data_IF_483536151718
#
_entry.id   IF_483536151718
#
_cell.length_a   1.000
_cell.length_b   1.000
_cell.length_c   1.000
_cell.angle_alpha   90.00
_cell.angle_beta   90.00
_cell.angle_gamma   90.00
#
_symmetry.space_group_name_H-M   'P 1'
#
loop_
_entity.id
_entity.type
_entity.pdbx_description
1 polymer ?
#
# COMPACT_ATOMS: atom_id res chain seq x y z
N UNK A 1 -32.07 -27.28 1.39
CA UNK A 1 -31.42 -26.14 1.82
C UNK A 1 -30.86 -25.01 0.32
N UNK A 2 -30.88 -24.38 0.06
CA UNK A 2 -29.94 -23.70 -1.15
C UNK A 2 -29.12 -22.85 -0.38
N UNK A 3 -27.81 -23.48 -0.88
CA UNK A 3 -26.96 -22.98 -0.76
C UNK A 3 -27.13 -21.49 -1.42
N UNK A 4 -27.01 -20.32 -0.53
CA UNK A 4 -26.88 -18.80 -1.20
C UNK A 4 -25.14 -18.53 -2.07
N UNK A 5 -24.86 -18.96 -3.08
CA UNK A 5 -23.90 -18.56 -3.27
C UNK A 5 -22.83 -16.82 -3.14
N UNK A 6 -23.16 -16.35 -1.74
CA UNK A 6 -22.28 -15.37 -1.57
C UNK A 6 -21.03 -14.72 -2.57
N UNK A 7 -21.10 -14.73 -3.59
CA UNK A 7 -20.22 -14.15 -4.53
C UNK A 7 -20.06 -12.63 -4.60
N UNK A 8 -19.14 -12.34 -4.03
CA UNK A 8 -18.86 -10.43 -4.09
C UNK A 8 -18.73 -10.11 -5.51
N UNK A 9 -19.01 -9.77 -6.11
CA UNK A 9 -18.78 -9.40 -7.90
C UNK A 9 -18.11 -8.23 -7.67
N UNK A 10 -17.06 -8.42 -8.63
CA UNK A 10 -16.14 -7.11 -8.74
C UNK A 10 -16.81 -5.46 -8.08
N UNK A 11 -17.63 -5.00 -8.62
CA UNK A 11 -18.57 -3.76 -8.43
C UNK A 11 -19.28 -3.80 -7.03
N UNK A 12 -19.54 -5.11 -6.27
CA UNK A 12 -19.69 -4.93 -4.97
C UNK A 12 -18.77 -4.33 -4.49
N UNK A 13 -17.94 -5.38 -4.79
CA UNK A 13 -16.20 -5.24 -3.76
C UNK A 13 -15.98 -3.61 -4.02
N UNK A 14 -15.47 -2.74 -5.06
CA UNK A 14 -15.35 -1.81 -5.59
C UNK A 14 -16.35 -0.80 -4.86
N UNK A 15 -17.60 -0.89 -4.92
CA UNK A 15 -18.48 -0.11 -3.97
C UNK A 15 -18.88 0.05 -2.47
N UNK A 16 -17.90 -1.33 -1.82
CA UNK A 16 -17.51 -1.50 -0.61
C UNK A 16 -16.47 -0.69 -0.29
N UNK A 17 -15.34 -0.36 -1.04
CA UNK A 17 -14.33 0.37 -0.90
C UNK A 17 -14.61 1.44 -0.79
N UNK A 18 -15.45 2.13 -1.07
CA UNK A 18 -15.95 3.59 -1.03
C UNK A 18 -15.82 4.30 -2.38
N UNK A 19 -15.41 3.70 -3.38
CA UNK A 19 -15.49 4.12 -4.82
C UNK A 19 -16.78 4.18 -5.86
N UNK A 20 -18.12 4.22 -4.44
CA UNK A 20 -19.44 3.97 -5.23
C UNK A 20 -20.61 5.10 -4.85
N UNK A 21 -20.25 6.20 -6.00
CA UNK A 21 -21.47 6.75 -6.58
C UNK A 21 -20.89 8.23 -6.24
N UNK A 22 -20.46 9.42 -6.23
CA UNK A 22 -20.71 10.64 -6.34
C UNK A 22 -21.91 10.50 -7.25
N UNK A 23 -22.87 11.32 -6.99
CA UNK A 23 -24.38 11.41 -7.48
C UNK A 23 -24.08 13.07 -8.11
N UNK A 24 -23.59 13.39 -9.16
CA UNK A 24 -23.58 14.99 -9.63
C UNK A 24 -24.80 15.18 -9.43
N UNK A 25 -24.98 16.12 -8.57
CA UNK A 25 -26.03 17.57 -8.26
C UNK A 25 -25.41 18.86 -8.82
N UNK A 26 -25.99 18.92 -9.96
CA UNK A 26 -25.68 20.55 -10.68
C UNK A 26 -26.51 21.51 -10.14
N UNK A 27 -26.73 22.18 -9.17
CA UNK A 27 -27.30 23.26 -8.83
C UNK A 27 -26.62 24.35 -9.04
N UNK A 28 -26.72 25.10 -10.12
CA UNK A 28 -26.73 26.34 -10.24
C UNK A 28 -27.77 27.84 -9.69
N UNK A 29 -27.01 28.22 -9.21
CA UNK A 29 -27.73 29.66 -8.58
C UNK A 29 -26.66 30.42 -7.78
N UNK A 30 -26.61 31.35 -8.20
CA UNK A 30 -26.68 33.04 -8.08
C UNK A 30 -25.79 33.81 -7.00
N UNK A 31 -25.12 34.69 -6.59
CA UNK A 31 -24.44 35.66 -6.02
C UNK A 31 -25.53 36.29 -5.07
N UNK A 32 -25.12 36.52 -3.56
CA UNK A 32 -25.74 37.18 -2.64
C UNK A 32 -24.90 37.30 -1.73
N UNK A 33 -24.30 38.43 -1.08
CA UNK A 33 -23.82 38.49 -0.18
C UNK A 33 -24.99 38.42 0.64
N UNK A 34 -24.76 38.35 2.68
CA UNK A 34 -24.99 38.59 3.22
C UNK A 34 -24.04 37.67 4.94
N UNK A 35 -23.42 38.90 6.14
CA UNK A 35 -22.90 38.56 6.42
C UNK A 35 -23.47 38.02 7.99
N UNK A 36 -23.19 37.49 8.46
CA UNK A 36 -23.49 37.20 9.99
C UNK A 36 -22.61 36.28 11.23
N UNK A 37 -22.45 36.62 12.27
CA UNK A 37 -21.34 36.36 13.34
C UNK A 37 -21.45 34.85 13.85
N UNK A 38 -20.90 34.36 14.15
CA UNK A 38 -20.06 33.24 14.94
C UNK A 38 -21.37 32.36 15.99
N UNK A 39 -20.76 31.12 15.84
CA UNK A 39 -20.74 30.64 17.25
C UNK A 39 -19.96 29.29 17.26
N UNK A 40 -18.58 29.25 18.03
CA UNK A 40 -18.26 28.49 18.41
C UNK A 40 -18.46 26.98 19.00
N UNK A 41 -18.32 25.84 18.83
CA UNK A 41 -18.00 24.28 18.83
C UNK A 41 -17.08 23.86 18.68
N UNK A 42 -16.29 23.53 19.55
CA UNK A 42 -15.30 22.81 19.76
C UNK A 42 -15.54 21.27 19.28
N UNK A 43 -14.47 21.00 18.08
CA UNK A 43 -14.49 19.68 18.43
C UNK A 43 -13.45 19.00 17.55
N UNK A 44 -12.26 18.57 17.86
CA UNK A 44 -11.43 17.62 17.92
C UNK A 44 -10.90 17.60 15.91
N UNK A 45 -10.09 18.91 15.72
CA UNK A 45 -9.45 19.22 14.61
C UNK A 45 -8.33 18.27 14.93
N UNK A 46 -8.45 16.67 13.77
CA UNK A 46 -7.23 16.24 13.34
C UNK A 46 -6.16 17.02 12.20
N UNK A 47 -5.51 18.04 12.87
CA UNK A 47 -4.84 18.72 11.83
C UNK A 47 -4.16 18.06 10.78
N UNK A 48 -4.92 18.48 9.45
CA UNK A 48 -4.86 18.40 7.98
C UNK A 48 -3.52 19.29 7.66
N UNK A 49 -2.20 17.81 7.59
CA UNK A 49 -1.38 18.11 7.08
C UNK A 49 -1.27 19.71 6.29
N UNK A 50 -0.63 20.65 6.38
CA UNK A 50 -0.21 21.65 5.47
C UNK A 50 0.54 20.99 3.80
N UNK A 51 -0.75 20.85 3.46
CA UNK A 51 -0.12 20.55 1.88
C UNK A 51 0.61 21.52 0.94
N UNK A 52 1.54 21.50 1.06
CA UNK A 52 2.41 22.66 -0.01
C UNK A 52 1.88 22.57 -1.47
N UNK A 53 1.36 24.20 -1.80
CA UNK A 53 0.93 24.41 -2.83
C UNK A 53 2.20 24.14 -3.69
N UNK A 54 2.25 22.54 -4.33
CA UNK A 54 3.30 21.99 -5.18
C UNK A 54 2.42 21.62 -6.60
N UNK A 55 1.44 21.93 -6.71
CA UNK A 55 0.52 21.67 -7.69
C UNK A 55 0.13 19.97 -7.91
N UNK A 56 0.10 19.53 -6.59
CA UNK A 56 0.01 17.97 -6.50
C UNK A 56 -1.49 17.95 -6.66
N UNK A 57 -1.51 17.03 -7.05
CA UNK A 57 -3.28 16.29 -7.08
C UNK A 57 -3.51 15.08 -5.66
N UNK A 58 -3.71 15.44 -4.86
CA UNK A 58 -4.10 13.99 -3.98
C UNK A 58 -5.87 13.55 -3.87
N UNK A 59 -5.76 12.52 -3.24
CA UNK A 59 -7.25 11.87 -3.29
C UNK A 59 -7.19 11.28 -1.85
N UNK A 60 -8.24 12.00 -1.18
CA UNK A 60 -8.80 11.55 0.48
C UNK A 60 -10.02 9.96 0.46
N UNK A 61 -9.08 9.02 1.14
CA UNK A 61 -9.79 7.54 1.27
C UNK A 61 -10.96 8.38 2.22
N UNK A 62 -12.12 7.72 1.66
CA UNK A 62 -13.49 8.70 2.80
C UNK A 62 -13.59 7.04 3.83
N UNK A 63 -12.54 6.31 4.03
CA UNK A 63 -12.73 5.59 5.17
C UNK A 63 -11.46 6.25 6.45
N UNK A 64 -10.55 6.55 6.00
CA UNK A 64 -9.26 7.09 6.83
C UNK A 64 -9.02 8.42 7.58
N UNK A 65 -9.83 9.36 5.96
CA UNK A 65 -9.72 10.84 5.87
C UNK A 65 -8.04 10.54 5.79
N UNK A 66 -7.20 10.02 5.21
CA UNK A 66 -5.70 9.98 4.29
C UNK A 66 -6.01 10.55 3.27
N UNK A 67 -5.26 11.48 3.39
CA UNK A 67 -5.34 12.12 1.90
C UNK A 67 -3.78 12.04 1.16
N UNK A 68 -3.94 11.36 0.06
CA UNK A 68 -2.53 10.79 -0.28
C UNK A 68 -2.29 11.34 -1.89
N UNK A 69 -1.02 11.60 -2.50
CA UNK A 69 -0.82 12.10 -3.60
C UNK A 69 -1.31 11.33 -4.34
N UNK A 70 -1.90 11.25 -5.52
CA UNK A 70 -2.06 10.90 -6.85
C UNK A 70 -0.62 9.83 -7.57
N UNK A 71 0.13 11.06 -7.75
CA UNK A 71 2.07 10.40 -7.55
C UNK A 71 2.16 9.59 -6.84
N UNK A 72 2.74 8.24 -6.41
CA UNK A 72 3.39 7.67 -5.50
C UNK A 72 4.88 7.59 -5.78
N UNK A 73 5.72 7.25 -4.73
CA UNK A 73 7.02 7.51 -5.12
C UNK A 73 7.78 5.51 -5.13
N UNK A 74 7.72 5.18 -6.40
CA UNK A 74 8.07 3.81 -6.48
C UNK A 74 9.81 3.26 -5.87
N UNK A 75 10.11 2.50 -5.24
CA UNK A 75 11.37 1.76 -4.77
C UNK A 75 11.89 0.91 -5.18
N UNK A 76 11.10 0.43 -6.25
CA UNK A 76 11.96 -0.86 -6.78
C UNK A 76 13.16 -0.37 -7.38
N UNK A 77 13.90 0.80 -7.90
CA UNK A 77 14.61 0.93 -8.91
C UNK A 77 15.38 2.54 -8.46
N UNK A 78 15.58 1.85 -6.62
CA UNK A 78 17.26 3.26 -6.44
C UNK A 78 18.09 3.30 -7.15
N UNK A 79 18.60 4.49 -7.28
CA UNK A 79 19.73 5.07 -7.53
C UNK A 79 21.04 4.69 -7.02
N UNK A 80 22.34 3.46 -7.80
CA UNK A 80 23.34 3.07 -7.24
C UNK A 80 24.49 3.98 -7.56
N UNK A 81 25.29 3.72 -6.86
CA UNK A 81 26.94 4.32 -7.05
C UNK A 81 28.11 4.53 -8.50
N UNK A 82 27.70 3.32 -9.19
CA UNK A 82 27.94 3.74 -10.96
C UNK A 82 26.45 3.68 -11.67
N UNK A 83 25.89 4.56 -10.79
CA UNK A 83 24.59 4.46 -11.90
C UNK A 83 23.95 3.47 -12.66
N UNK A 84 23.43 1.75 -12.50
CA UNK A 84 23.31 1.01 -12.37
C UNK A 84 22.27 0.82 -12.25
N UNK A 85 21.21 -0.49 -12.88
CA UNK A 85 19.66 -0.50 -11.81
C UNK A 85 20.16 -1.67 -10.72
N UNK A 86 19.93 -0.85 -9.83
CA UNK A 86 20.10 -1.73 -8.26
C UNK A 86 18.94 -2.98 -8.67
N UNK A 87 18.33 -3.53 -9.51
CA UNK A 87 17.39 -4.75 -9.78
C UNK A 87 18.32 -5.45 -10.03
N UNK A 88 19.70 -5.08 -11.21
CA UNK A 88 19.88 -5.80 -12.32
C UNK A 88 21.37 -6.48 -11.87
N UNK A 89 21.94 -5.09 -10.98
CA UNK A 89 23.71 -5.23 -10.53
C UNK A 89 23.55 -5.70 -9.01
N UNK A 90 24.90 -5.77 -8.36
CA UNK A 90 25.21 -6.13 -7.11
C UNK A 90 25.96 -4.87 -6.63
N UNK A 91 25.20 -3.63 -7.37
CA UNK A 91 26.01 -2.16 -7.14
C UNK A 91 25.43 -1.85 -5.45
N UNK A 92 26.04 -1.14 -5.11
CA UNK A 92 25.72 -0.17 -3.72
C UNK A 92 24.49 0.84 -4.04
N UNK A 93 23.73 0.70 -3.06
CA UNK A 93 22.57 2.04 -3.03
C UNK A 93 23.42 3.41 -3.38
N UNK A 94 23.44 4.35 -4.19
CA UNK A 94 23.52 5.66 -3.45
C UNK A 94 22.83 6.19 -2.59
N UNK A 95 23.17 6.11 -1.13
CA UNK A 95 22.79 6.81 -0.02
C UNK A 95 21.69 8.51 -0.46
N UNK A 96 23.19 9.24 -1.09
CA UNK A 96 23.04 10.39 -1.12
C UNK A 96 22.15 10.57 -1.59
N UNK A 97 22.17 10.49 -3.10
CA UNK A 97 21.22 9.96 -4.38
C UNK A 97 19.90 9.78 -4.19
N UNK A 98 19.66 8.89 -3.10
CA UNK A 98 18.21 8.66 -2.74
C UNK A 98 17.95 9.30 -1.55
N UNK A 99 18.12 10.27 -0.86
CA UNK A 99 18.24 11.20 0.02
C UNK A 99 18.01 12.26 -0.96
N UNK A 100 18.89 12.77 -1.59
CA UNK A 100 18.18 14.12 -2.10
C UNK A 100 16.89 13.91 -3.60
N UNK A 101 16.42 12.93 -3.82
CA UNK A 101 15.54 12.10 -4.43
C UNK A 101 14.29 12.06 -3.97
N UNK A 102 14.52 11.74 -2.30
CA UNK A 102 13.22 11.57 -1.72
C UNK A 102 12.69 13.22 -1.12
N UNK A 103 13.83 13.98 -0.78
CA UNK A 103 14.00 15.70 -0.53
C UNK A 103 12.83 16.19 -1.95
N UNK A 104 13.34 15.74 -2.61
CA UNK A 104 12.29 16.76 -3.90
C UNK A 104 11.29 16.15 -4.29
N UNK A 105 11.22 14.73 -3.92
CA UNK A 105 9.55 14.41 -3.87
C UNK A 105 8.49 14.92 -2.74
N UNK A 106 8.87 15.04 -1.68
CA UNK A 106 8.53 15.36 -0.64
C UNK A 106 8.32 16.98 -0.71
N UNK A 107 9.43 17.91 -1.31
CA UNK A 107 8.97 19.39 -1.50
C UNK A 107 8.04 19.76 -2.49
N UNK A 108 7.94 18.26 -3.58
CA UNK A 108 7.10 18.41 -4.66
C UNK A 108 5.37 17.57 -4.17
N UNK A 109 5.27 17.42 -2.86
CA UNK A 109 4.00 17.10 -2.26
C UNK A 109 3.64 15.86 -2.75
N UNK A 110 4.73 14.58 -3.28
CA UNK A 110 4.63 13.71 -3.09
C UNK A 110 4.76 12.87 -1.50
N UNK A 111 3.80 12.41 -1.61
CA UNK A 111 3.22 11.62 0.26
C UNK A 111 3.27 9.97 0.50
N UNK A 112 3.28 9.34 -0.77
CA UNK A 112 3.17 7.69 -0.71
C UNK A 112 4.61 7.39 -1.55
N UNK A 113 4.79 6.14 -0.66
CA UNK A 113 6.32 5.83 -0.79
C UNK A 113 5.94 4.25 -0.54
N UNK A 114 6.41 3.20 -1.56
CA UNK A 114 5.94 2.33 -1.99
C UNK A 114 7.23 1.36 -1.92
N UNK A 115 7.51 0.57 -1.37
CA UNK A 115 8.84 -0.14 -1.28
C UNK A 115 8.06 -1.92 -1.14
N UNK A 116 9.28 -2.60 -0.54
CA UNK A 116 9.37 -3.98 -0.61
C UNK A 116 10.25 -4.50 -0.28
N UNK A 117 10.82 -5.70 0.90
CA UNK A 117 11.88 -6.60 0.84
C UNK A 117 12.61 -7.04 -0.02
N UNK A 118 11.90 -7.21 -1.29
CA UNK A 118 12.57 -7.75 -2.20
C UNK A 118 13.00 -6.63 -3.31
N UNK A 119 12.83 -5.40 -3.15
CA UNK A 119 13.31 -4.34 -4.12
C UNK A 119 15.41 -4.48 -3.84
N UNK A 120 15.44 -3.92 -4.58
CA UNK A 120 16.61 -3.58 -4.41
C UNK A 120 17.67 -4.61 -3.95
N UNK A 121 17.55 -5.86 -4.46
CA UNK A 121 18.40 -7.08 -3.64
C UNK A 121 18.26 -6.85 -2.25
N UNK A 122 17.01 -6.12 -1.49
CA UNK A 122 17.15 -6.56 -0.01
C UNK A 122 17.33 -5.26 0.44
N UNK A 123 17.59 -4.63 -0.29
CA UNK A 123 18.47 -2.95 0.07
C UNK A 123 17.65 -1.79 0.75
N UNK A 124 16.45 -1.95 -0.58
CA UNK A 124 15.53 -0.84 -0.85
C UNK A 124 14.76 -0.21 0.48
N UNK A 125 14.39 -1.20 1.56
CA UNK A 125 13.37 -0.65 3.02
C UNK A 125 14.80 -0.11 3.53
N UNK A 126 16.02 -0.60 3.70
CA UNK A 126 16.96 0.21 4.67
C UNK A 126 17.35 1.56 3.98
N UNK A 127 17.31 1.78 2.85
CA UNK A 127 18.23 3.28 1.97
C UNK A 127 16.45 3.59 2.49
N UNK A 128 15.10 3.60 2.00
CA UNK A 128 14.06 4.09 2.49
C UNK A 128 13.98 4.33 3.77
N UNK A 129 14.28 3.87 4.50
CA UNK A 129 14.15 4.30 6.27
C UNK A 129 15.39 5.73 6.43
N UNK A 130 16.31 5.03 5.98
CA UNK A 130 17.16 6.19 6.20
C UNK A 130 16.72 7.50 5.38
N UNK A 131 16.12 7.28 4.58
CA UNK A 131 16.29 8.76 3.83
C UNK A 131 14.38 9.12 4.45
N UNK A 132 13.66 8.29 4.95
CA UNK A 132 12.17 9.33 5.02
C UNK A 132 12.38 8.99 6.72
N UNK A 133 13.44 8.85 7.80
CA UNK A 133 13.77 8.92 9.00
C UNK A 133 14.21 10.49 9.22
N UNK A 134 14.42 11.36 8.46
CA UNK A 134 15.26 12.75 8.51
C UNK A 134 13.27 13.79 8.40
N UNK A 135 12.75 13.29 8.26
CA UNK A 135 11.39 13.74 7.89
C UNK A 135 10.16 13.42 9.38
N UNK A 136 9.02 14.15 10.06
CA UNK A 136 8.24 13.56 10.61
C UNK A 136 7.46 12.07 10.25
N UNK A 137 7.34 11.18 10.95
CA UNK A 137 6.55 9.94 10.58
C UNK A 137 5.43 10.70 9.49
N UNK A 138 4.89 11.38 10.30
CA UNK A 138 3.31 11.76 10.01
C UNK A 138 3.08 12.61 8.59
N UNK A 139 4.16 12.70 7.93
CA UNK A 139 4.15 13.78 6.46
C UNK A 139 4.02 13.12 5.43
N UNK A 140 4.38 11.28 5.88
CA UNK A 140 4.16 10.66 4.22
C UNK A 140 3.32 9.33 4.51
N UNK A 141 2.90 8.84 4.07
CA UNK A 141 2.58 7.45 3.96
C UNK A 141 3.58 6.05 3.34
N UNK A 142 3.71 5.36 3.73
CA UNK A 142 4.59 4.07 3.97
C UNK A 142 4.24 3.32 3.34
N UNK A 143 4.49 2.35 2.16
CA UNK A 143 3.54 1.08 1.89
C UNK A 143 5.07 0.24 1.53
N UNK A 144 4.93 -0.99 1.84
CA UNK A 144 5.88 -2.19 1.79
C UNK A 144 4.77 -3.29 1.86
N UNK A 145 5.64 -4.91 1.77
CA UNK A 145 4.70 -5.94 0.78
C UNK A 145 5.65 -7.29 1.60
N UNK A 146 4.64 -8.18 2.23
CA UNK A 146 5.54 -9.06 2.34
C UNK A 146 5.70 -10.24 1.30
N UNK A 147 7.37 -10.40 1.31
CA UNK A 147 7.86 -10.83 0.08
C UNK A 147 8.29 -12.07 0.02
N UNK A 148 7.47 -13.65 0.69
CA UNK A 148 8.14 -14.47 1.17
C UNK A 148 7.99 -15.20 -0.14
N UNK A 149 8.85 -15.14 -1.15
CA UNK A 149 8.70 -15.72 -2.44
C UNK A 149 9.36 -17.15 -2.50
N UNK A 150 10.54 -17.07 -1.45
CA UNK A 150 10.80 -18.21 -1.82
C UNK A 150 10.70 -19.21 -1.01
N UNK A 151 10.53 -20.55 -0.74
CA UNK A 151 10.10 -21.84 -0.49
C UNK A 151 10.31 -21.63 1.41
N UNK A 152 11.26 -21.39 1.22
CA UNK A 152 12.51 -21.24 2.91
C UNK A 152 11.31 -20.02 4.06
N UNK A 153 10.76 -19.31 3.31
CA UNK A 153 9.92 -18.35 3.64
C UNK A 153 8.93 -18.36 4.25
N UNK A 154 7.84 -19.43 3.89
CA UNK A 154 6.68 -19.59 3.77
C UNK A 154 5.99 -20.18 4.85
N UNK A 155 6.80 -20.50 6.19
CA UNK A 155 6.69 -20.89 7.42
C UNK A 155 6.29 -19.27 8.14
N UNK A 156 4.62 -19.60 9.13
CA UNK A 156 4.61 -18.57 9.86
C UNK A 156 5.85 -17.45 10.13
N UNK A 157 6.81 -18.56 10.78
CA UNK A 157 7.72 -17.78 11.56
C UNK A 157 8.61 -17.00 10.75
N UNK A 158 8.66 -17.31 9.81
CA UNK A 158 9.52 -16.56 8.56
C UNK A 158 9.00 -15.69 8.20
N UNK A 159 8.41 -15.69 7.77
CA UNK A 159 7.18 -14.43 7.40
C UNK A 159 6.67 -13.55 8.53
N UNK A 160 6.38 -13.75 9.70
CA UNK A 160 6.52 -12.88 10.29
C UNK A 160 7.73 -12.27 10.57
N UNK A 161 8.87 -12.83 10.91
CA UNK A 161 10.53 -12.58 10.71
C UNK A 161 10.58 -11.27 9.71
N UNK A 162 10.26 -11.77 8.64
CA UNK A 162 10.15 -10.55 7.64
C UNK A 162 9.67 -9.65 7.58
N UNK A 163 8.18 -9.88 8.01
CA UNK A 163 7.36 -8.41 8.56
C UNK A 163 8.07 -7.08 9.57
N UNK A 164 8.75 -8.16 10.62
CA UNK A 164 9.15 -7.38 11.41
C UNK A 164 10.62 -6.75 11.43
N UNK A 165 10.77 -7.46 10.59
CA UNK A 165 12.43 -7.18 9.85
C UNK A 165 11.89 -5.51 8.79
N UNK A 166 11.03 -5.36 7.98
CA UNK A 166 10.53 -4.28 7.24
C UNK A 166 10.43 -3.27 8.49
N UNK A 167 9.42 -3.38 9.70
CA UNK A 167 9.45 -2.23 10.03
C UNK A 167 10.99 -1.35 11.01
N UNK A 168 11.82 -2.68 11.33
CA UNK A 168 13.21 -2.48 11.33
C UNK A 168 13.86 -1.29 10.58
N UNK A 169 14.28 -2.07 9.38
CA UNK A 169 14.55 -1.51 8.21
C UNK A 169 14.25 -0.32 7.74
N UNK A 170 13.01 0.28 8.26
CA UNK A 170 12.18 1.23 7.59
C UNK A 170 12.12 2.46 8.18
N UNK A 171 12.66 1.77 9.70
CA UNK A 171 12.63 2.82 11.15
C UNK A 171 11.26 2.92 11.55
N UNK A 172 10.24 2.56 12.00
CA UNK A 172 8.60 2.85 11.53
C UNK A 172 8.56 1.75 12.66
N UNK A 173 7.14 1.98 13.82
CA UNK A 173 6.65 1.33 14.43
C UNK A 173 5.36 1.12 14.23
N UNK A 174 5.02 1.80 12.56
CA UNK A 174 3.55 1.09 11.88
C UNK A 174 3.62 1.38 9.98
N UNK A 175 2.82 0.47 9.77
CA UNK A 175 3.06 1.40 8.09
C UNK A 175 1.57 1.74 8.06
N UNK A 176 1.58 2.54 6.76
CA UNK A 176 0.16 2.98 6.29
C UNK A 176 -0.01 1.65 5.48
N UNK A 177 0.50 1.14 4.73
CA UNK A 177 -0.07 0.62 3.81
C UNK A 177 1.05 -1.25 3.74
N UNK A 178 0.01 -1.70 3.94
CA UNK A 178 1.00 -3.33 4.16
C UNK A 178 0.17 -4.51 2.91
N UNK A 179 1.50 -5.05 2.34
CA UNK A 179 0.30 -6.25 1.09
C UNK A 179 1.40 -7.24 1.15
N UNK A 180 0.20 -8.32 0.59
CA UNK A 180 0.69 -9.67 0.47
C UNK A 180 0.71 -9.53 -0.83
N UNK A 181 2.65 -9.62 -1.16
CA UNK A 181 3.11 -9.38 -2.42
C UNK A 181 3.19 -10.33 -4.10
N UNK A 182 2.49 -10.04 -4.95
CA UNK A 182 2.71 -10.58 -6.41
C UNK A 182 1.86 -11.61 -6.28
N UNK A 183 0.37 -11.04 -5.86
CA UNK A 183 -0.58 -12.33 -6.14
C UNK A 183 -0.95 -12.46 -7.14
N UNK A 184 -0.87 -14.21 -7.66
CA UNK A 184 -1.29 -14.67 -9.14
C UNK A 184 -0.51 -15.10 -9.82
N UNK A 185 1.13 -15.48 -9.25
CA UNK A 185 2.06 -16.47 -10.17
C UNK A 185 1.77 -18.12 -9.82
N UNK A 186 2.45 -18.62 -10.44
CA UNK A 186 2.42 -19.99 -10.12
C UNK A 186 3.59 -20.88 -10.15
N UNK A 187 4.41 -21.51 -9.24
CA UNK A 187 5.50 -22.04 -9.14
C UNK A 187 5.66 -23.56 -10.25
N UNK A 188 5.91 -23.83 -11.28
CA UNK A 188 5.75 -24.59 -12.07
C UNK A 188 7.20 -25.74 -11.71
N UNK A 189 8.11 -24.71 -11.22
CA UNK A 189 9.38 -25.80 -10.52
C UNK A 189 8.85 -26.77 -9.32
N UNK A 190 7.66 -26.33 -8.82
CA UNK A 190 7.15 -27.17 -7.37
C UNK A 190 5.84 -27.87 -7.94
N UNK A 191 5.62 -27.47 -9.00
CA UNK A 191 3.89 -28.19 -9.84
C UNK A 191 2.64 -27.46 -8.98
N UNK A 192 3.50 -26.23 -8.69
CA UNK A 192 1.91 -25.15 -7.79
C UNK A 192 1.36 -24.55 -8.83
N UNK A 193 0.14 -24.84 -8.38
CA UNK A 193 -0.75 -23.37 -9.25
C UNK A 193 -0.84 -22.06 -8.41
N UNK A 194 -1.37 -21.33 -9.55
CA UNK A 194 -1.79 -19.76 -8.19
C UNK A 194 -2.06 -20.14 -7.09
N UNK A 195 -3.42 -20.81 -6.83
CA UNK A 195 -4.69 -20.90 -5.84
C UNK A 195 -3.23 -21.41 -4.31
N UNK A 196 -2.59 -22.86 -5.43
CA UNK A 196 -1.98 -23.48 -4.45
C UNK A 196 -0.91 -22.90 -3.76
N UNK A 197 0.04 -22.06 -4.44
CA UNK A 197 0.90 -20.93 -4.35
C UNK A 197 0.68 -20.13 -2.85
N UNK A 198 -0.47 -19.41 -3.51
CA UNK A 198 -0.97 -18.66 -2.70
C UNK A 198 -1.17 -19.18 -1.31
N UNK A 199 -2.27 -20.07 -1.01
CA UNK A 199 -2.37 -20.53 0.29
C UNK A 199 -1.01 -20.83 0.77
N UNK A 200 -0.30 -21.46 0.33
CA UNK A 200 0.97 -22.41 1.04
C UNK A 200 1.74 -20.87 1.87
N UNK A 201 1.98 -19.55 0.99
CA UNK A 201 2.55 -18.19 0.80
C UNK A 201 1.85 -17.46 2.26
N UNK A 202 0.62 -17.51 2.25
CA UNK A 202 -0.43 -16.71 3.19
C UNK A 202 -1.51 -17.32 3.69
N UNK A 203 -2.16 -18.01 3.59
CA UNK A 203 -3.41 -18.76 4.47
C UNK A 203 -3.54 -20.19 5.29
N UNK A 204 -2.61 -20.80 4.51
CA UNK A 204 -2.21 -22.03 5.44
C UNK A 204 -1.54 -21.94 6.21
N UNK A 205 -0.36 -21.29 6.56
CA UNK A 205 0.17 -20.91 7.42
C UNK A 205 0.17 -20.05 8.75
N UNK A 206 -1.82 -19.31 8.52
CA UNK A 206 -2.08 -18.94 9.22
C UNK A 206 -1.43 -16.81 9.29
N UNK A 207 -1.14 -17.10 8.14
CA UNK A 207 0.44 -15.61 8.01
C UNK A 207 -0.83 -14.31 8.51
N UNK A 208 -2.10 -14.51 7.10
CA UNK A 208 -3.21 -13.71 7.03
C UNK A 208 -3.96 -12.69 8.48
N UNK A 209 -4.46 -14.69 9.42
CA UNK A 209 -4.95 -14.28 10.06
C UNK A 209 -3.48 -13.47 11.48
N UNK A 210 -2.36 -13.62 11.04
CA UNK A 210 -1.44 -12.23 12.10
C UNK A 210 -1.30 -11.16 11.52
N UNK A 211 -1.63 -10.96 9.97
CA UNK A 211 -1.77 -9.56 9.92
C UNK A 211 -2.67 -9.18 10.50
N UNK A 212 -4.06 -9.45 10.13
CA UNK A 212 -5.47 -8.80 10.68
C UNK A 212 -5.34 -8.45 11.71
N UNK A 213 -4.11 -9.25 12.74
CA UNK A 213 -4.23 -8.98 14.33
C UNK A 213 -3.04 -7.53 14.41
N UNK A 214 -2.17 -7.57 13.57
CA UNK A 214 -1.37 -6.35 13.62
C UNK A 214 -2.21 -5.32 12.86
N UNK A 215 -3.22 -5.66 12.36
CA UNK A 215 -3.96 -3.83 11.57
C UNK A 215 -4.83 -3.74 12.83
N UNK A 216 -5.36 -4.50 13.54
CA UNK A 216 -6.47 -4.32 14.49
C UNK A 216 -5.75 -3.18 15.68
N UNK A 217 -4.45 -4.37 15.60
CA UNK A 217 -3.14 -3.42 16.82
C UNK A 217 -2.93 -1.78 16.31
N UNK A 218 -3.02 -1.67 15.48
CA UNK A 218 -2.62 -0.27 14.73
C UNK A 218 -1.43 -0.29 13.79
N UNK A 219 -0.62 -1.31 13.99
CA UNK A 219 0.73 -1.66 13.57
C UNK A 219 0.62 -1.75 11.53
N UNK A 220 -0.37 -1.62 11.46
CA UNK A 220 -0.85 -2.05 9.93
C UNK A 220 -2.01 -1.12 9.69
N UNK A 221 -2.41 -0.01 9.54
CA UNK A 221 -3.39 0.74 9.20
C UNK A 221 -4.29 0.18 7.85
N UNK A 222 -3.68 -0.26 7.04
CA UNK A 222 -4.39 -0.93 5.55
C UNK A 222 -4.00 -2.24 5.40
N UNK A 223 -4.05 -2.81 5.30
CA UNK A 223 -4.15 -4.37 4.80
C UNK A 223 -4.72 -5.21 3.02
N UNK A 224 -3.94 -4.76 2.45
CA UNK A 224 -4.02 -5.44 1.06
C UNK A 224 -3.21 -6.46 0.59
N UNK A 225 -3.58 -5.93 -0.86
CA UNK A 225 -2.04 -7.21 -1.43
C UNK A 225 -2.00 -6.34 -2.64
N UNK A 226 -0.74 -6.90 -3.33
CA UNK A 226 -0.24 -6.47 -4.64
C UNK A 226 -0.76 -7.78 -5.86
N UNK A 227 -0.85 -7.59 -6.85
CA UNK A 227 -2.05 -8.42 -7.79
C UNK A 227 -1.29 -8.53 -8.95
N UNK A 228 -0.94 -9.65 -9.93
CA UNK A 228 -0.15 -9.71 -10.96
C UNK A 228 -0.43 -10.82 -11.91
N UNK A 229 -1.72 -11.56 -11.80
CA UNK A 229 -2.12 -12.84 -12.11
C UNK A 229 -3.48 -12.87 -13.23
N UNK A 230 -4.56 -13.83 -13.37
CA UNK A 230 -5.64 -13.88 -14.10
C UNK A 230 -6.74 -13.44 -13.22
N UNK A 231 -7.99 -13.45 -13.98
CA UNK A 231 -8.97 -12.76 -13.36
C UNK A 231 -9.81 -13.60 -12.22
N UNK A 232 -9.53 -15.31 -12.16
CA UNK A 232 -10.10 -15.98 -11.48
C UNK A 232 -8.97 -16.18 -10.72
N UNK A 233 -8.06 -15.75 -10.24
CA UNK A 233 -7.11 -15.67 -8.82
C UNK A 233 -7.62 -14.22 -8.22
N UNK A 234 -7.57 -12.95 -9.18
CA UNK A 234 -8.40 -11.78 -8.54
C UNK A 234 -10.07 -12.00 -7.58
N UNK A 235 -10.29 -12.79 -8.63
CA UNK A 235 -11.85 -13.08 -8.20
C UNK A 235 -11.97 -13.87 -7.07
N UNK A 236 -11.14 -14.49 -6.64
CA UNK A 236 -10.71 -15.73 -5.30
C UNK A 236 -10.43 -14.90 -4.15
N UNK A 237 -9.15 -13.64 -4.73
CA UNK A 237 -9.13 -12.49 -3.14
C UNK A 237 -9.99 -12.00 -3.35
N UNK A 238 -10.66 -11.43 -4.12
CA UNK A 238 -12.00 -10.55 -3.76
C UNK A 238 -13.31 -11.34 -2.96
N UNK A 239 -13.31 -12.51 -3.19
CA UNK A 239 -14.09 -13.08 -2.59
C UNK A 239 -13.98 -13.90 -0.63
N UNK A 240 -12.81 -13.68 -0.65
CA UNK A 240 -12.08 -13.35 1.17
C UNK A 240 -12.71 -12.01 1.76
N UNK A 241 -12.87 -10.76 0.89
CA UNK A 241 -12.76 -9.76 1.47
C UNK A 241 -14.00 -9.45 2.77
N UNK A 242 -14.62 -10.59 2.83
CA UNK A 242 -15.64 -10.66 4.04
C UNK A 242 -15.07 -11.55 4.93
N UNK A 243 -14.04 -12.11 5.02
CA UNK A 243 -13.42 -12.51 6.11
C UNK A 243 -12.19 -11.67 6.89
N UNK A 244 -11.41 -11.17 5.41
CA UNK A 244 -10.33 -10.28 6.15
C UNK A 244 -10.48 -8.83 5.16
N UNK A 245 -11.52 -8.62 5.07
CA UNK A 245 -11.42 -6.89 5.06
C UNK A 245 -10.59 -6.21 4.12
N UNK A 246 -10.05 -6.63 3.45
CA UNK A 246 -8.65 -6.23 1.95
C UNK A 246 -9.39 -4.52 2.19
N UNK A 247 -8.28 -3.29 2.17
CA UNK A 247 -8.62 -2.37 2.63
C UNK A 247 -8.20 -1.31 1.45
N UNK A 248 -7.33 -2.33 0.52
CA UNK A 248 -6.70 -1.74 -0.86
C UNK A 248 -6.29 -3.06 -1.40
N UNK A 249 -5.94 -2.83 -3.27
CA UNK A 249 -5.30 -3.89 -4.03
C UNK A 249 -4.69 -2.63 -4.98
N UNK A 250 -3.51 -3.32 -5.21
CA UNK A 250 -2.44 -2.38 -5.65
C UNK A 250 -2.28 -3.20 -7.11
N UNK A 251 -2.80 -2.54 -8.32
CA UNK A 251 -2.66 -3.53 -9.78
C UNK A 251 -1.92 -2.57 -10.47
N UNK A 252 -1.12 -3.73 -11.44
CA UNK A 252 -0.64 -2.85 -12.53
C UNK A 252 -1.64 -2.58 -13.74
N UNK A 253 -1.40 -1.41 -13.91
CA UNK A 253 -2.49 -1.12 -15.05
C UNK A 253 -1.79 -0.50 -16.14
N UNK A 254 -1.73 -0.94 -17.20
CA UNK A 254 -0.78 -0.74 -18.36
C UNK A 254 -1.80 -0.64 -19.53
N UNK A 255 -1.67 0.50 -20.70
CA UNK A 255 -2.42 0.80 -21.81
C UNK A 255 -1.81 0.41 -23.01
N UNK A 256 -0.48 -0.02 -22.67
CA UNK A 256 0.54 -0.52 -24.16
C UNK A 256 0.34 -1.57 -24.14
N UNK A 257 -0.01 -2.92 -22.95
CA UNK A 257 -0.08 -4.42 -22.79
C UNK A 257 -1.29 -5.13 -23.44
#
# INVERSE_FOLDING_TARGET
MKNEDNNISRRGFLKRLGLGTMATAIVASGCKNDQHEASTDTQGATTAANVPDSGMTYRTNPKTNDSVSLLGYGCMRLPTISNTSARESDDEIDQEQVNRLVDYAIEHGVNLYDTSPAYCKGFSEKAMGIALSRYPREKYFLSTKLSNFAESTWSREESIKMYRNSLKELQTDYLDYYLLHSIGGSNDKLGLSSTDLLRRRYFDNGMVDYLVKERESGRIRNLGFSFHGDIKIFDYMLSLHDKYHWDFVLIQLNYID
#
